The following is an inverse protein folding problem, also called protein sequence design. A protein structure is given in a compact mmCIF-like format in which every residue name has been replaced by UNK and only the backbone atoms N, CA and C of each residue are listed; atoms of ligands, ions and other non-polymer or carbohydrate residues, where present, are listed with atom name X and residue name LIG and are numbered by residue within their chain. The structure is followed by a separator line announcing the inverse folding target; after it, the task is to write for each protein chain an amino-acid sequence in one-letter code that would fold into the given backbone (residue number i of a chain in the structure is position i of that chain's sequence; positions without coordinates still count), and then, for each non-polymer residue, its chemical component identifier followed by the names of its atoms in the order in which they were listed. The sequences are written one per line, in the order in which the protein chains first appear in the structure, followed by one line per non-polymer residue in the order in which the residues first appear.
data_IF_869420032948
#
_entry.id   IF_869420032948
#
_cell.length_a   1.000
_cell.length_b   1.000
_cell.length_c   1.000
_cell.angle_alpha   90.00
_cell.angle_beta   90.00
_cell.angle_gamma   90.00
#
_symmetry.space_group_name_H-M   'P 1'
#
loop_
_entity.id
_entity.type
_entity.pdbx_description
1 polymer ?
#
# COMPACT_ATOMS: atom_id res chain seq x y z
N UNK A 1 40.98 -35.04 29.29
CA UNK A 1 40.26 -34.13 29.85
C UNK A 1 38.73 -33.86 29.84
N UNK A 2 37.93 -34.66 30.22
CA UNK A 2 36.61 -34.70 30.97
C UNK A 2 35.78 -33.53 30.82
N UNK A 3 34.16 -33.29 30.74
CA UNK A 3 33.19 -34.34 30.80
C UNK A 3 32.53 -33.72 30.13
N UNK A 4 31.25 -34.12 29.20
CA UNK A 4 30.24 -35.39 29.12
C UNK A 4 29.02 -34.54 29.76
N UNK A 5 28.03 -34.02 29.39
CA UNK A 5 26.84 -33.44 29.98
C UNK A 5 25.60 -34.32 29.58
N UNK A 6 25.62 -35.78 30.51
CA UNK A 6 24.61 -36.39 30.69
C UNK A 6 23.47 -35.77 29.83
N UNK A 7 22.52 -36.44 28.85
CA UNK A 7 21.27 -37.06 28.73
C UNK A 7 20.01 -37.10 30.18
N UNK A 8 18.69 -36.88 29.87
CA UNK A 8 18.05 -38.19 30.19
C UNK A 8 16.58 -37.85 29.89
N UNK A 9 15.88 -38.83 29.05
CA UNK A 9 14.40 -39.13 28.46
C UNK A 9 14.22 -39.85 29.90
N UNK A 10 13.17 -39.54 30.26
CA UNK A 10 12.25 -40.78 30.73
C UNK A 10 10.96 -40.62 30.59
N UNK A 11 9.79 -41.22 29.84
CA UNK A 11 9.35 -42.75 29.80
C UNK A 11 8.01 -42.42 29.89
N UNK A 12 7.59 -43.76 28.76
CA UNK A 12 6.32 -43.82 28.34
C UNK A 12 5.26 -44.86 29.34
N UNK A 13 4.38 -44.43 30.19
CA UNK A 13 3.78 -45.12 31.20
C UNK A 13 1.71 -45.45 30.42
N UNK A 14 1.76 -46.24 29.76
CA UNK A 14 0.21 -46.83 29.53
C UNK A 14 -0.72 -47.21 30.65
N UNK A 15 -1.57 -46.82 31.08
CA UNK A 15 -2.36 -47.26 32.21
C UNK A 15 -3.95 -47.41 31.64
N UNK A 16 -4.63 -48.09 31.33
CA UNK A 16 -6.28 -48.35 30.89
C UNK A 16 -7.56 -48.48 31.75
N UNK A 17 -8.56 -48.07 31.28
CA UNK A 17 -9.94 -48.28 31.93
C UNK A 17 -10.65 -47.58 32.82
N UNK A 18 -11.65 -46.93 32.76
CA UNK A 18 -12.72 -46.43 33.19
C UNK A 18 -13.33 -45.71 32.82
N UNK A 19 -14.93 -46.19 32.27
CA UNK A 19 -15.83 -46.01 31.33
C UNK A 19 -17.09 -45.63 32.48
N UNK A 20 -17.70 -44.16 32.37
CA UNK A 20 -19.73 -43.97 32.27
C UNK A 20 -19.50 -42.56 31.66
N UNK A 21 -20.13 -41.70 31.21
CA UNK A 21 -21.21 -40.81 31.49
C UNK A 21 -21.32 -39.93 30.49
N UNK A 22 -22.45 -39.98 29.32
CA UNK A 22 -23.21 -39.12 28.88
C UNK A 22 -22.51 -38.29 28.18
N UNK A 23 -23.11 -38.59 27.00
CA UNK A 23 -23.44 -37.74 25.31
C UNK A 23 -23.80 -36.60 26.08
N UNK A 24 -23.01 -34.98 26.03
CA UNK A 24 -23.92 -33.71 25.45
C UNK A 24 -22.70 -33.16 24.64
N UNK A 25 -22.80 -33.34 23.46
CA UNK A 25 -22.17 -32.85 22.06
C UNK A 25 -22.34 -31.22 21.95
N UNK A 26 -21.01 -30.44 22.19
CA UNK A 26 -21.47 -29.36 21.87
C UNK A 26 -22.20 -28.74 21.22
N UNK A 27 -23.51 -27.63 20.97
CA UNK A 27 -24.41 -27.50 20.60
C UNK A 27 -23.65 -26.84 19.08
N UNK A 28 -23.62 -27.33 18.62
CA UNK A 28 -24.04 -26.76 16.65
C UNK A 28 -23.96 -25.71 16.59
N UNK A 29 -23.21 -24.48 17.08
CA UNK A 29 -23.71 -23.03 16.95
C UNK A 29 -23.60 -23.39 14.83
N UNK A 30 -24.39 -23.48 14.18
CA UNK A 30 -24.48 -23.13 13.07
C UNK A 30 -24.22 -21.85 12.89
N UNK A 31 -23.04 -21.63 11.93
CA UNK A 31 -22.47 -20.13 11.83
C UNK A 31 -23.44 -20.00 10.32
N UNK A 32 -24.43 -19.74 10.63
CA UNK A 32 -24.99 -18.64 9.58
C UNK A 32 -24.05 -17.72 8.32
N UNK A 33 -23.92 -18.33 6.89
CA UNK A 33 -22.99 -17.40 6.53
C UNK A 33 -23.26 -16.02 6.32
N UNK A 34 -22.86 -14.47 7.04
CA UNK A 34 -23.12 -13.15 6.96
C UNK A 34 -23.34 -13.29 5.46
N UNK A 35 -24.48 -12.76 5.23
CA UNK A 35 -24.83 -12.32 3.48
C UNK A 35 -24.52 -11.73 2.87
N UNK A 36 -23.44 -10.78 3.54
CA UNK A 36 -22.75 -9.81 3.29
C UNK A 36 -20.80 -10.58 3.02
N UNK A 37 -20.31 -10.43 1.90
CA UNK A 37 -19.05 -10.43 0.87
C UNK A 37 -18.24 -9.49 2.10
N UNK A 38 -17.46 -9.62 3.06
CA UNK A 38 -16.49 -9.37 4.52
C UNK A 38 -15.28 -8.79 3.04
N UNK A 39 -15.59 -7.62 1.96
CA UNK A 39 -14.73 -7.16 0.85
C UNK A 39 -14.14 -6.36 2.25
N UNK A 40 -12.24 -6.40 2.28
CA UNK A 40 -11.56 -5.29 2.87
C UNK A 40 -11.86 -4.02 2.49
N UNK A 41 -12.41 -3.03 2.76
CA UNK A 41 -12.16 -1.46 2.19
C UNK A 41 -11.02 -1.43 1.39
N UNK A 42 -10.91 -0.94 0.20
CA UNK A 42 -10.31 -1.00 -0.51
C UNK A 42 -9.66 0.14 0.27
N UNK A 43 -8.18 0.28 -0.16
CA UNK A 43 -6.87 0.79 0.82
C UNK A 43 -7.07 2.37 0.26
N UNK A 44 -6.94 3.16 1.17
CA UNK A 44 -6.95 4.65 1.46
C UNK A 44 -5.77 4.78 0.41
N UNK A 45 -5.39 6.03 -0.83
CA UNK A 45 -4.57 6.28 -1.26
C UNK A 45 -3.47 7.05 -0.22
N UNK A 46 -2.24 6.69 -0.46
CA UNK A 46 -1.29 8.02 0.52
C UNK A 46 -1.66 9.31 0.31
N UNK A 47 -1.36 9.69 1.07
CA UNK A 47 -1.63 11.06 1.47
C UNK A 47 -0.88 11.62 0.93
N UNK A 48 0.65 11.58 0.21
CA UNK A 48 0.92 11.93 -0.57
C UNK A 48 0.73 11.80 -2.02
N UNK A 49 -0.72 11.59 -2.32
CA UNK A 49 -1.34 11.38 -3.64
C UNK A 49 -2.05 12.60 -4.35
N UNK A 50 -1.57 13.82 -5.47
CA UNK A 50 -2.09 14.83 -6.10
C UNK A 50 -3.24 13.82 -7.09
N UNK A 51 -4.27 13.59 -7.16
CA UNK A 51 -5.21 13.13 -8.30
C UNK A 51 -5.36 14.47 -9.38
N UNK A 52 -5.27 14.17 -10.73
CA UNK A 52 -5.97 14.57 -11.69
C UNK A 52 -6.29 13.67 -12.75
N UNK A 53 -6.85 14.35 -14.01
CA UNK A 53 -7.52 14.24 -14.87
C UNK A 53 -6.83 14.65 -16.70
N UNK A 54 -6.46 13.61 -17.39
CA UNK A 54 -5.81 14.23 -19.02
C UNK A 54 -7.07 13.94 -20.21
N UNK A 55 -6.95 14.93 -20.76
CA UNK A 55 -8.29 13.89 -22.30
C UNK A 55 -6.89 14.36 -23.03
N UNK A 56 -6.87 13.46 -24.26
CA UNK A 56 -6.41 13.09 -25.73
C UNK A 56 -6.25 15.06 -26.29
N UNK A 57 -5.15 15.22 -26.65
CA UNK A 57 -4.55 16.55 -27.53
C UNK A 57 -4.52 17.69 -26.88
N UNK A 58 -4.72 17.56 -25.31
CA UNK A 58 -5.17 18.59 -24.45
C UNK A 58 -3.56 18.45 -23.31
N UNK A 59 -2.53 19.79 -23.51
CA UNK A 59 -1.41 19.40 -22.18
C UNK A 59 -2.10 19.45 -21.17
N UNK A 60 -1.51 18.75 -19.44
CA UNK A 60 -1.60 18.96 -18.26
C UNK A 60 -0.93 19.83 -18.09
N UNK A 61 -1.44 20.35 -17.16
CA UNK A 61 -0.24 21.44 -16.58
C UNK A 61 -1.14 21.13 -15.14
N UNK A 62 -0.71 20.90 -14.17
CA UNK A 62 -0.87 20.87 -13.00
C UNK A 62 -0.03 21.59 -11.41
N UNK A 63 -0.73 22.33 -10.73
CA UNK A 63 0.21 22.82 -9.77
C UNK A 63 0.60 22.07 -8.61
N UNK A 64 1.45 21.99 -8.05
CA UNK A 64 2.06 21.07 -7.01
C UNK A 64 1.76 21.89 -6.12
N UNK A 65 1.62 20.72 -4.67
CA UNK A 65 1.02 21.55 -3.40
C UNK A 65 2.50 22.47 -2.98
N UNK A 66 2.16 22.92 -2.16
CA UNK A 66 3.83 24.42 -1.41
C UNK A 66 4.90 23.25 -0.42
N UNK A 67 3.93 22.70 0.17
CA UNK A 67 4.45 21.63 1.49
C UNK A 67 3.89 20.44 1.41
N UNK A 68 4.23 19.44 2.18
CA UNK A 68 4.26 17.78 2.08
C UNK A 68 4.46 17.95 3.21
N UNK A 69 3.46 16.80 4.02
CA UNK A 69 3.71 16.60 5.82
C UNK A 69 4.20 18.34 6.69
N UNK A 70 3.79 18.91 6.26
CA UNK A 70 4.07 20.35 7.22
C UNK A 70 5.25 20.88 6.68
N UNK A 71 5.94 20.36 6.14
CA UNK A 71 6.97 20.85 5.57
C UNK A 71 6.89 21.91 4.31
N UNK A 72 7.39 22.67 3.57
CA UNK A 72 7.53 23.43 2.71
C UNK A 72 8.56 22.90 1.86
N UNK A 73 8.02 22.53 0.36
CA UNK A 73 8.93 22.00 -0.80
C UNK A 73 9.52 23.23 -1.32
N UNK A 74 10.68 23.18 -1.20
CA UNK A 74 12.02 24.18 -2.19
C UNK A 74 11.80 23.92 -3.94
N UNK A 75 11.69 22.62 -4.06
CA UNK A 75 11.72 22.45 -5.04
C UNK A 75 11.41 20.53 -5.39
N UNK A 76 10.80 20.45 -7.27
CA UNK A 76 10.10 18.77 -7.06
C UNK A 76 11.28 18.70 -7.82
N UNK A 77 11.89 17.24 -8.02
CA UNK A 77 12.29 16.28 -9.29
C UNK A 77 11.44 15.52 -9.70
N UNK A 78 11.30 15.41 -11.30
CA UNK A 78 10.68 14.05 -11.68
C UNK A 78 11.67 12.55 -11.52
N UNK A 79 11.29 12.11 -10.76
CA UNK A 79 12.03 10.56 -10.80
C UNK A 79 11.51 9.63 -11.59
N UNK A 80 10.23 9.57 -12.01
CA UNK A 80 9.49 8.52 -13.04
C UNK A 80 8.13 9.39 -13.27
N UNK A 81 7.81 8.97 -14.72
CA UNK A 81 6.47 9.76 -15.01
C UNK A 81 6.38 9.00 -16.47
N UNK A 82 5.22 9.52 -17.11
CA UNK A 82 4.64 9.24 -18.79
C UNK A 82 5.81 9.59 -19.47
N UNK A 83 5.60 8.76 -20.20
CA UNK A 83 6.91 9.83 -21.90
C UNK A 83 6.18 11.26 -21.78
N UNK A 84 6.84 12.51 -22.27
CA UNK A 84 6.96 13.86 -22.32
C UNK A 84 6.20 14.41 -21.53
N UNK A 85 6.68 13.98 -19.95
CA UNK A 85 6.10 14.38 -18.28
C UNK A 85 7.33 15.04 -17.98
N UNK A 86 6.95 16.23 -17.02
CA UNK A 86 8.22 16.97 -16.60
C UNK A 86 7.72 17.69 -15.36
N UNK A 87 8.60 18.71 -15.03
CA UNK A 87 8.07 19.34 -13.73
C UNK A 87 8.96 20.76 -13.99
N UNK A 88 8.24 22.11 -14.11
CA UNK A 88 8.75 23.20 -14.78
C UNK A 88 8.21 23.62 -13.12
N UNK A 89 9.27 24.73 -12.47
CA UNK A 89 9.34 24.93 -10.99
C UNK A 89 8.31 24.09 -10.17
N UNK A 90 7.35 24.48 -9.79
CA UNK A 90 6.38 24.05 -8.97
C UNK A 90 5.28 23.07 -9.69
N UNK A 91 5.17 23.07 -10.98
CA UNK A 91 3.98 22.27 -12.03
C UNK A 91 4.48 21.34 -12.34
N UNK A 92 3.82 20.53 -12.25
CA UNK A 92 3.91 18.98 -13.29
C UNK A 92 3.39 19.34 -14.84
N UNK A 93 3.99 19.00 -15.88
CA UNK A 93 3.81 18.80 -17.04
C UNK A 93 3.18 17.72 -17.83
N UNK A 94 2.70 17.35 -18.65
CA UNK A 94 2.44 16.53 -19.22
C UNK A 94 1.57 16.47 -20.22
N UNK A 95 2.46 16.06 -21.65
CA UNK A 95 1.61 16.12 -23.33
C UNK A 95 1.04 14.40 -23.18
N UNK A 96 0.12 13.73 -23.22
CA UNK A 96 -0.22 12.57 -23.58
C UNK A 96 -0.51 12.31 -24.89
N UNK A 97 0.96 12.69 -25.69
CA UNK A 97 0.45 11.90 -27.15
C UNK A 97 0.88 10.63 -27.41
N UNK A 98 0.03 9.90 -27.77
CA UNK A 98 0.36 8.71 -27.93
C UNK A 98 0.19 7.45 -26.45
N UNK A 99 -0.30 8.27 -25.27
CA UNK A 99 -0.68 7.27 -24.01
C UNK A 99 -1.56 6.59 -24.52
N UNK A 100 -1.53 5.21 -23.74
CA UNK A 100 -2.94 4.15 -23.55
C UNK A 100 -3.84 4.54 -22.68
N UNK A 101 -5.05 4.09 -22.35
CA UNK A 101 -6.20 5.26 -22.21
C UNK A 101 -5.98 4.19 -20.65
N UNK A 102 -6.29 5.20 -19.44
CA UNK A 102 -6.23 4.88 -17.79
C UNK A 102 -5.63 5.56 -16.86
N UNK A 103 -4.78 4.54 -15.75
CA UNK A 103 -4.14 5.22 -14.82
C UNK A 103 -2.80 5.55 -15.04
N UNK A 104 -2.55 6.75 -15.64
CA UNK A 104 -0.99 6.99 -15.21
C UNK A 104 -0.42 7.42 -14.09
N UNK A 105 0.87 7.24 -13.48
CA UNK A 105 1.10 7.78 -12.15
C UNK A 105 3.09 8.57 -12.73
N UNK A 106 2.88 9.66 -12.05
CA UNK A 106 3.83 10.33 -11.74
C UNK A 106 4.93 10.06 -10.64
N UNK A 107 6.23 10.03 -10.26
CA UNK A 107 6.72 10.14 -9.13
C UNK A 107 7.58 11.28 -8.90
N UNK A 108 7.31 11.86 -8.42
CA UNK A 108 8.01 13.06 -8.02
C UNK A 108 8.88 12.85 -6.72
N UNK A 109 10.32 13.41 -6.40
CA UNK A 109 10.98 13.95 -5.38
C UNK A 109 10.67 15.07 -4.87
N UNK A 110 10.22 15.54 -3.45
CA UNK A 110 10.37 16.54 -2.52
C UNK A 110 11.28 17.06 -2.14
N UNK A 111 12.24 18.46 -2.85
CA UNK A 111 13.38 18.51 -1.85
C UNK A 111 12.68 19.35 -0.91
N UNK A 112 13.20 19.98 0.53
CA UNK A 112 12.97 20.80 1.10
C UNK A 112 14.12 21.26 1.79
N UNK A 113 14.10 22.45 2.58
CA UNK A 113 15.67 22.99 3.06
C UNK A 113 15.94 22.50 3.91
N UNK A 114 15.36 22.28 5.19
CA UNK A 114 15.67 21.76 6.71
C UNK A 114 15.14 20.65 6.87
N UNK A 115 14.98 19.00 5.80
CA UNK A 115 14.05 18.18 5.97
C UNK A 115 14.85 16.85 5.51
N UNK A 116 14.71 16.28 5.64
CA UNK A 116 15.30 14.86 4.00
C UNK A 116 13.91 15.27 3.23
N UNK A 117 14.55 14.50 2.08
CA UNK A 117 13.87 14.27 0.81
C UNK A 117 12.20 13.50 0.78
N UNK A 118 11.05 13.86 0.45
CA UNK A 118 10.33 12.94 0.38
C UNK A 118 9.83 12.22 -0.85
N UNK A 119 8.54 11.92 -1.19
CA UNK A 119 7.87 11.62 -2.56
C UNK A 119 6.56 11.99 -2.54
N UNK A 120 6.09 12.39 -3.81
CA UNK A 120 4.88 12.71 -4.25
C UNK A 120 4.66 11.86 -5.67
N UNK A 121 3.18 11.38 -5.51
CA UNK A 121 2.75 10.78 -5.81
C UNK A 121 1.69 11.44 -7.20
N UNK A 122 1.74 11.84 -8.42
CA UNK A 122 0.84 12.45 -9.20
C UNK A 122 -0.27 11.43 -9.85
N UNK A 123 -1.00 10.98 -9.58
CA UNK A 123 -1.95 10.02 -10.58
C UNK A 123 -2.99 10.46 -11.16
N UNK A 124 -2.89 10.27 -12.80
CA UNK A 124 -3.49 10.88 -13.75
C UNK A 124 -4.29 9.75 -14.13
N UNK A 125 -5.99 10.19 -14.54
CA UNK A 125 -6.74 9.28 -14.71
C UNK A 125 -6.57 9.90 -16.95
N UNK A 126 -6.41 9.29 -17.49
CA UNK A 126 -6.04 9.62 -19.11
C UNK A 126 -7.24 9.23 -19.89
N UNK A 127 -8.17 10.03 -20.81
CA UNK A 127 -9.29 9.55 -21.51
C UNK A 127 -8.60 10.10 -22.58
N UNK A 128 -8.89 9.22 -23.80
CA UNK A 128 -8.93 9.44 -25.31
C UNK A 128 -9.60 10.32 -26.09
#
# INVERSE_FOLDING_TARGET
MTLLRRLFLPVLAAGLLGVTGSEAGPPSTAFEPGGNAWVAPAPSPPPDTVRASADAGTPLILPLPKSLNEHPVARYTLLRGPALSGVAGRSFTWIPEGAAPGIHRALLQAEFGDAPPDTLVVQIRFRP
#
